data_IF_255378353079
#
_entry.id   IF_255378353079
#
_cell.length_a   1.000
_cell.length_b   1.000
_cell.length_c   1.000
_cell.angle_alpha   90.00
_cell.angle_beta   90.00
_cell.angle_gamma   90.00
#
_symmetry.space_group_name_H-M   'P 1'
#
loop_
_entity.id
_entity.type
_entity.pdbx_description
1 polymer ?
#
# COMPACT_ATOMS: atom_id res chain seq x y z
N UNK A 1 22.20 -14.10 -23.16
CA UNK A 1 21.41 -13.13 -23.57
C UNK A 1 21.87 -12.01 -23.03
N UNK A 2 22.49 -11.10 -23.21
CA UNK A 2 22.44 -9.49 -22.49
C UNK A 2 21.36 -9.00 -22.58
N UNK A 3 20.42 -9.12 -23.82
CA UNK A 3 18.93 -8.36 -23.50
C UNK A 3 18.13 -8.71 -22.83
N UNK A 4 18.18 -10.58 -22.54
CA UNK A 4 17.31 -11.06 -21.89
C UNK A 4 17.88 -12.05 -21.08
N UNK A 5 18.21 -11.30 -19.41
CA UNK A 5 18.97 -12.03 -18.69
C UNK A 5 17.67 -13.18 -17.83
N UNK A 6 18.45 -14.54 -17.56
CA UNK A 6 17.83 -15.37 -17.38
C UNK A 6 17.70 -15.02 -15.11
N UNK A 7 18.76 -14.54 -15.01
CA UNK A 7 19.14 -14.00 -13.59
C UNK A 7 19.72 -12.97 -13.72
N UNK A 8 19.43 -12.01 -12.72
CA UNK A 8 20.39 -11.07 -12.33
C UNK A 8 21.76 -11.41 -10.92
N UNK A 9 22.67 -10.32 -11.29
CA UNK A 9 23.69 -10.74 -10.41
C UNK A 9 22.83 -10.19 -9.17
N UNK A 10 23.24 -11.06 -8.02
CA UNK A 10 22.30 -10.70 -6.55
C UNK A 10 22.71 -9.36 -5.61
N UNK A 11 23.84 -9.08 -6.05
CA UNK A 11 24.55 -7.62 -5.71
C UNK A 11 23.70 -6.57 -6.12
N UNK A 12 23.68 -7.00 -7.70
CA UNK A 12 22.88 -5.97 -8.59
C UNK A 12 20.97 -5.77 -8.20
N UNK A 13 20.88 -6.99 -7.99
CA UNK A 13 19.36 -6.77 -7.62
C UNK A 13 18.57 -7.00 -6.69
N UNK A 14 20.18 -6.49 -5.65
CA UNK A 14 19.58 -6.13 -4.34
C UNK A 14 19.62 -4.25 -4.46
N UNK A 15 20.48 -4.36 -4.79
CA UNK A 15 21.12 -2.33 -5.32
C UNK A 15 20.20 -1.71 -5.76
N UNK A 16 19.25 -2.68 -7.02
CA UNK A 16 18.59 -1.43 -8.03
C UNK A 16 17.10 -2.10 -7.14
N UNK A 17 16.81 -3.04 -6.63
CA UNK A 17 15.72 -3.39 -5.61
C UNK A 17 15.67 -1.64 -4.82
N UNK A 18 17.14 -1.66 -4.31
CA UNK A 18 16.88 -0.59 -3.04
C UNK A 18 16.70 0.74 -3.59
N UNK A 19 17.30 0.71 -4.90
CA UNK A 19 17.21 2.32 -5.37
C UNK A 19 15.64 2.54 -6.14
N UNK A 20 14.91 1.60 -6.39
CA UNK A 20 13.67 1.76 -7.04
C UNK A 20 12.90 1.80 -5.56
N UNK A 21 12.77 1.72 -4.56
CA UNK A 21 11.70 1.35 -3.17
C UNK A 21 12.44 2.61 -2.90
N UNK A 22 13.26 3.66 -2.91
CA UNK A 22 13.94 4.57 -2.46
C UNK A 22 13.70 5.83 -3.32
N UNK A 23 13.66 5.47 -4.63
CA UNK A 23 13.02 6.93 -5.47
C UNK A 23 12.17 6.83 -5.88
N UNK A 24 11.37 5.48 -5.90
CA UNK A 24 9.94 5.16 -6.55
C UNK A 24 9.45 5.82 -7.63
N UNK A 25 10.56 5.35 -8.77
CA UNK A 25 10.18 6.12 -10.25
C UNK A 25 8.73 5.47 -10.65
N UNK A 26 7.60 6.42 -11.17
CA UNK A 26 6.66 5.79 -11.81
C UNK A 26 6.40 4.88 -11.76
N UNK A 27 7.65 4.57 -13.00
CA UNK A 27 7.63 2.80 -14.34
C UNK A 27 8.67 2.17 -14.43
N UNK A 28 9.10 1.03 -14.58
CA UNK A 28 10.09 0.06 -15.13
C UNK A 28 9.72 -0.60 -15.81
N UNK A 29 10.77 -0.42 -17.19
CA UNK A 29 10.56 -1.60 -18.06
C UNK A 29 11.95 -2.44 -18.29
N UNK A 30 11.08 -3.71 -18.42
CA UNK A 30 12.21 -4.80 -17.69
C UNK A 30 12.25 -5.57 -19.48
N UNK A 31 13.29 -5.95 -20.37
CA UNK A 31 13.54 -6.86 -20.86
C UNK A 31 13.67 -8.46 -20.59
N UNK A 32 13.72 -9.44 -19.63
CA UNK A 32 14.79 -9.99 -18.92
C UNK A 32 13.49 -11.64 -19.09
N UNK A 33 13.72 -12.01 -18.68
CA UNK A 33 13.15 -13.69 -18.10
C UNK A 33 11.97 -13.22 -17.23
N UNK A 34 11.05 -14.13 -17.22
CA UNK A 34 9.68 -13.52 -16.37
C UNK A 34 9.89 -13.70 -15.45
N UNK A 35 10.77 -14.81 -14.86
CA UNK A 35 11.26 -14.88 -12.95
C UNK A 35 11.91 -13.60 -12.59
N UNK A 36 12.93 -13.28 -13.16
CA UNK A 36 13.51 -11.88 -13.05
C UNK A 36 12.70 -10.54 -13.14
N UNK A 37 11.45 -10.19 -13.47
CA UNK A 37 10.58 -9.54 -14.02
C UNK A 37 9.64 -9.52 -12.77
N UNK A 38 9.10 -10.97 -12.19
CA UNK A 38 8.35 -11.68 -10.93
C UNK A 38 8.97 -10.64 -9.73
N UNK A 39 10.38 -10.94 -9.35
CA UNK A 39 11.09 -11.12 -8.33
C UNK A 39 11.60 -9.39 -8.17
N UNK A 40 11.47 -8.35 -9.36
CA UNK A 40 11.25 -7.23 -9.44
C UNK A 40 10.17 -6.31 -9.19
N UNK A 41 9.07 -6.97 -9.94
CA UNK A 41 7.63 -6.33 -8.84
C UNK A 41 6.90 -7.30 -7.67
N UNK A 42 7.63 -7.99 -7.00
CA UNK A 42 7.26 -8.73 -5.91
C UNK A 42 8.16 -7.56 -4.98
N UNK A 43 9.52 -7.09 -5.55
CA UNK A 43 10.55 -6.54 -4.47
C UNK A 43 10.38 -5.28 -4.58
N UNK A 44 9.43 -4.34 -5.27
CA UNK A 44 9.61 -3.02 -5.60
C UNK A 44 7.98 -2.25 -5.48
N UNK A 45 7.39 -1.72 -5.45
CA UNK A 45 5.91 -0.85 -5.20
C UNK A 45 6.00 0.85 -6.45
N UNK A 46 6.34 -0.11 -7.51
CA UNK A 46 6.36 1.07 -8.44
C UNK A 46 4.68 0.80 -9.07
N UNK A 47 4.27 2.20 -9.69
CA UNK A 47 3.10 2.26 -10.40
C UNK A 47 2.86 1.41 -11.69
N UNK A 48 3.72 1.05 -12.42
CA UNK A 48 3.88 1.07 -13.83
C UNK A 48 4.93 -0.22 -13.85
N UNK A 49 4.73 -1.60 -13.97
CA UNK A 49 5.87 -2.58 -14.93
C UNK A 49 5.35 -2.83 -15.96
N UNK A 50 6.40 -2.90 -16.78
CA UNK A 50 6.26 -3.45 -18.58
C UNK A 50 7.52 -4.59 -18.46
N UNK A 51 6.87 -5.74 -18.93
CA UNK A 51 8.19 -6.98 -18.81
C UNK A 51 7.68 -6.89 -21.24
N UNK A 52 8.81 -6.90 -21.24
CA UNK A 52 8.90 -7.29 -22.53
C UNK A 52 9.60 -8.64 -23.33
N UNK A 53 9.02 -9.33 -24.49
CA UNK A 53 9.76 -10.60 -25.31
C UNK A 53 10.50 -10.01 -25.76
N UNK A 54 12.01 -10.45 -25.97
CA UNK A 54 12.85 -9.78 -27.21
C UNK A 54 13.04 -11.20 -28.37
N UNK A 55 12.77 -12.45 -27.79
CA UNK A 55 12.54 -13.37 -28.54
C UNK A 55 11.07 -12.91 -30.01
N UNK A 56 9.96 -12.50 -29.02
CA UNK A 56 9.10 -12.15 -29.76
C UNK A 56 8.66 -11.05 -30.61
N UNK A 57 10.13 -10.18 -30.49
CA UNK A 57 10.82 -8.74 -30.99
C UNK A 57 9.26 -7.87 -30.42
N UNK A 58 9.11 -7.86 -29.20
CA UNK A 58 8.19 -6.59 -28.27
C UNK A 58 8.53 -6.87 -27.36
N UNK A 59 9.72 -5.76 -27.32
CA UNK A 59 10.82 -5.45 -25.91
C UNK A 59 9.66 -4.10 -24.96
N UNK A 60 10.20 -4.35 -23.97
CA UNK A 60 9.58 -3.35 -22.84
C UNK A 60 10.17 -1.85 -23.40
N UNK A 61 9.45 -0.76 -23.82
CA UNK A 61 10.35 0.46 -24.18
C UNK A 61 9.65 1.42 -22.88
N UNK A 62 10.47 2.24 -22.42
CA UNK A 62 10.03 3.18 -21.08
C UNK A 62 9.44 4.20 -22.52
N UNK A 63 7.82 4.15 -22.75
CA UNK A 63 7.38 5.45 -23.21
C UNK A 63 7.34 6.40 -22.31
N UNK A 64 7.55 7.68 -22.83
CA UNK A 64 6.90 8.77 -21.91
C UNK A 64 5.21 8.47 -21.81
N UNK A 65 4.72 8.64 -20.87
CA UNK A 65 3.46 8.96 -20.92
C UNK A 65 2.43 9.23 -21.82
N UNK A 66 1.93 8.15 -22.35
CA UNK A 66 0.72 8.23 -23.27
C UNK A 66 -0.26 7.38 -22.56
N UNK A 67 -1.11 7.34 -23.20
CA UNK A 67 -2.81 6.75 -22.17
C UNK A 67 -2.45 5.69 -23.56
N UNK A 68 -1.72 4.61 -22.48
CA UNK A 68 -1.71 2.91 -23.17
C UNK A 68 -2.56 2.05 -22.17
N UNK A 69 -3.47 1.39 -22.96
CA UNK A 69 -4.21 0.14 -22.12
C UNK A 69 -4.77 1.00 -21.25
N UNK A 70 -5.96 2.22 -20.84
CA UNK A 70 -6.88 2.50 -20.06
C UNK A 70 -5.70 3.71 -18.87
N UNK A 71 -4.34 3.47 -19.06
CA UNK A 71 -3.81 4.38 -18.46
C UNK A 71 -3.31 6.13 -18.08
N UNK A 72 -4.15 6.86 -17.41
CA UNK A 72 -3.43 8.12 -17.01
C UNK A 72 -3.05 8.59 -15.53
N UNK A 73 -1.61 8.25 -15.80
CA UNK A 73 -0.66 8.68 -14.87
C UNK A 73 -0.68 10.32 -14.24
N UNK A 74 -1.31 10.78 -13.15
CA UNK A 74 -0.82 12.49 -12.60
C UNK A 74 0.75 12.47 -11.97
N UNK A 75 0.70 12.82 -10.76
CA UNK A 75 1.90 13.22 -10.06
C UNK A 75 2.10 11.75 -9.55
N UNK A 76 3.10 11.33 -8.72
CA UNK A 76 3.49 10.33 -8.14
C UNK A 76 4.53 10.71 -7.43
N UNK A 77 4.88 11.35 -6.32
CA UNK A 77 5.84 11.68 -5.50
C UNK A 77 6.27 10.06 -4.90
N UNK A 78 7.92 10.68 -4.81
CA UNK A 78 8.23 9.33 -3.28
C UNK A 78 7.35 9.25 -2.22
N UNK A 79 7.22 8.12 -1.65
CA UNK A 79 5.75 8.33 -0.49
C UNK A 79 6.87 9.23 0.85
N UNK A 80 7.77 9.09 1.37
CA UNK A 80 8.47 10.13 1.94
C UNK A 80 8.04 11.28 1.62
N UNK A 81 8.23 11.95 -0.15
CA UNK A 81 7.92 12.93 -0.33
C UNK A 81 6.14 13.85 -0.34
N UNK A 82 5.29 12.70 -0.39
CA UNK A 82 4.24 12.71 -0.22
C UNK A 82 3.62 14.22 0.03
N UNK A 83 3.54 14.34 1.26
CA UNK A 83 2.92 15.48 2.02
C UNK A 83 3.53 16.98 1.70
N UNK A 84 4.87 16.55 1.23
CA UNK A 84 5.48 17.67 0.71
C UNK A 84 5.20 18.42 -0.64
N UNK A 85 3.94 17.60 -0.92
CA UNK A 85 3.55 18.33 -3.16
C UNK A 85 2.24 17.52 -3.12
N UNK A 86 1.41 16.90 -2.43
CA UNK A 86 -0.24 16.70 -2.36
C UNK A 86 -0.69 15.38 -0.89
N UNK A 87 -1.68 15.67 -1.36
CA UNK A 87 -2.70 14.94 -0.19
C UNK A 87 -2.32 13.28 -0.36
N UNK A 88 -2.46 12.85 -1.96
CA UNK A 88 -2.95 11.51 -2.87
C UNK A 88 -1.50 11.61 -3.53
N UNK A 89 -1.62 10.37 -4.05
CA UNK A 89 -1.58 9.75 -5.27
C UNK A 89 -2.35 10.03 -6.40
N UNK A 90 -2.15 10.70 -7.16
CA UNK A 90 -2.96 11.64 -8.66
C UNK A 90 -2.97 10.19 -9.85
N UNK A 91 -4.19 9.74 -9.14
CA UNK A 91 -4.70 8.80 -10.85
C UNK A 91 -5.54 9.27 -11.81
N UNK A 92 -4.93 9.91 -13.30
CA UNK A 92 -6.41 10.44 -13.76
C UNK A 92 -6.92 9.34 -14.54
N UNK A 93 -7.88 9.34 -15.12
CA UNK A 93 -9.12 10.16 -14.58
C UNK A 93 -9.63 10.02 -13.14
N UNK A 94 -9.10 10.54 -12.49
CA UNK A 94 -9.48 10.63 -11.13
C UNK A 94 -10.74 11.66 -11.14
N UNK A 95 -11.98 11.47 -10.58
CA UNK A 95 -12.78 12.73 -10.38
C UNK A 95 -12.33 13.68 -9.68
N UNK A 96 -12.03 15.10 -10.26
CA UNK A 96 -11.43 15.87 -9.40
C UNK A 96 -12.24 16.44 -8.12
N UNK A 97 -13.71 16.35 -8.05
CA UNK A 97 -14.40 16.01 -6.41
C UNK A 97 -13.76 14.99 -5.27
N UNK A 98 -13.55 14.16 -5.64
CA UNK A 98 -12.52 13.17 -4.95
C UNK A 98 -11.53 13.66 -3.95
N UNK A 99 -10.50 14.33 -4.66
CA UNK A 99 -9.52 15.18 -4.00
C UNK A 99 -10.05 16.17 -2.30
N UNK A 100 -11.19 16.27 -2.77
CA UNK A 100 -11.53 17.62 -1.87
C UNK A 100 -12.72 16.81 -0.95
N UNK A 101 -13.01 15.97 -1.51
CA UNK A 101 -14.48 14.86 -0.31
C UNK A 101 -13.92 14.24 1.34
N UNK A 102 -14.59 14.43 1.64
CA UNK A 102 -14.43 13.84 2.81
C UNK A 102 -15.83 12.99 3.21
N UNK A 103 -15.97 11.99 4.05
CA UNK A 103 -17.01 11.36 4.39
C UNK A 103 -17.71 12.69 6.01
N UNK A 104 -18.95 12.49 5.93
CA UNK A 104 -19.52 13.85 7.33
C UNK A 104 -19.19 12.88 8.47
N UNK A 105 -19.21 13.56 9.58
CA UNK A 105 -18.93 13.22 10.98
C UNK A 105 -20.30 11.97 10.78
N UNK A 106 -21.80 12.33 10.74
CA UNK A 106 -22.74 12.07 11.19
C UNK A 106 -22.97 10.64 10.21
N UNK A 107 -22.64 10.68 9.26
CA UNK A 107 -22.37 9.17 8.29
C UNK A 107 -21.51 8.77 8.83
N UNK A 108 -20.33 8.71 9.28
CA UNK A 108 -19.80 7.62 9.98
C UNK A 108 -20.12 7.49 11.75
N UNK A 109 -20.55 8.26 12.15
CA UNK A 109 -20.96 7.66 13.60
C UNK A 109 -22.42 6.75 13.15
N UNK A 110 -23.11 6.92 12.49
CA UNK A 110 -24.52 6.09 11.99
C UNK A 110 -23.38 4.66 11.85
N UNK A 111 -22.58 4.63 10.87
CA UNK A 111 -22.22 3.69 10.27
C UNK A 111 -21.36 2.71 11.62
N UNK A 112 -20.82 3.49 12.14
CA UNK A 112 -19.75 2.96 13.56
C UNK A 112 -20.48 2.37 14.57
N UNK A 113 -21.69 2.60 14.91
CA UNK A 113 -22.84 2.01 15.75
C UNK A 113 -23.63 0.77 15.63
N UNK A 114 -22.90 0.05 14.61
CA UNK A 114 -23.56 -1.60 14.23
C UNK A 114 -22.81 -2.39 15.04
N UNK A 115 -22.88 -3.08 15.42
CA UNK A 115 -22.19 -4.16 16.21
C UNK A 115 -21.16 -4.66 15.52
N UNK A 116 -19.71 -4.77 16.37
CA UNK A 116 -18.76 -5.11 15.56
C UNK A 116 -18.71 -6.48 14.96
N UNK A 117 -19.86 -7.67 15.47
CA UNK A 117 -20.19 -8.98 15.01
C UNK A 117 -20.28 -8.52 13.70
N UNK A 118 -21.27 -7.56 13.37
CA UNK A 118 -22.19 -7.94 11.93
C UNK A 118 -21.18 -7.36 11.06
N UNK A 119 -20.22 -6.76 10.94
CA UNK A 119 -19.45 -6.26 10.30
C UNK A 119 -18.36 -6.10 10.13
N UNK A 120 -17.27 -6.64 11.34
CA UNK A 120 -15.66 -6.19 11.43
C UNK A 120 -15.24 -8.03 11.15
N UNK A 121 -14.14 -8.04 10.53
CA UNK A 121 -13.57 -8.99 10.33
C UNK A 121 -13.00 -9.53 11.96
N UNK A 122 -13.19 -11.36 11.93
CA UNK A 122 -12.81 -11.74 13.39
C UNK A 122 -11.48 -11.46 14.02
N UNK A 123 -10.46 -11.37 13.15
CA UNK A 123 -8.69 -10.72 13.60
C UNK A 123 -8.93 -9.16 13.90
N UNK A 124 -9.72 -8.65 13.50
CA UNK A 124 -9.71 -6.86 13.37
C UNK A 124 -10.44 -6.75 15.04
N UNK A 125 -11.12 -7.46 15.62
CA UNK A 125 -12.54 -7.32 16.21
C UNK A 125 -12.05 -6.45 17.81
N UNK A 126 -10.92 -7.14 18.27
CA UNK A 126 -10.24 -6.93 19.57
C UNK A 126 -9.32 -5.56 19.53
N UNK A 127 -9.17 -5.04 18.33
CA UNK A 127 -8.45 -3.48 17.61
C UNK A 127 -9.59 -2.71 17.69
N UNK A 128 -10.38 -2.92 17.24
CA UNK A 128 -11.62 -2.54 16.72
C UNK A 128 -12.69 -1.91 18.33
N UNK A 129 -12.78 -2.58 18.80
CA UNK A 129 -13.87 -3.03 20.49
C UNK A 129 -12.66 -2.10 21.11
N UNK A 130 -11.21 -1.54 21.27
CA UNK A 130 -10.43 -1.05 22.13
C UNK A 130 -10.20 0.62 21.69
N UNK A 131 -10.72 0.87 20.53
CA UNK A 131 -11.64 1.91 19.80
C UNK A 131 -12.59 2.58 20.91
N UNK A 132 -12.51 3.51 20.80
CA UNK A 132 -14.06 4.47 22.01
C UNK A 132 -15.21 5.37 21.17
N UNK A 133 -13.87 6.32 20.40
CA UNK A 133 -14.71 7.02 19.11
C UNK A 133 -15.61 6.33 18.28
N UNK A 134 -17.34 6.33 17.97
CA UNK A 134 -17.63 5.68 17.10
C UNK A 134 -17.89 6.13 15.47
N UNK A 135 -16.99 7.24 15.67
CA UNK A 135 -16.64 7.98 14.22
C UNK A 135 -15.70 7.31 13.94
N UNK A 136 -14.48 6.89 14.27
CA UNK A 136 -13.03 6.42 14.08
C UNK A 136 -13.59 5.06 13.77
N UNK A 137 -14.28 4.27 14.31
CA UNK A 137 -15.14 3.20 14.22
C UNK A 137 -15.80 3.09 12.85
N UNK A 138 -16.48 4.16 12.84
CA UNK A 138 -17.51 3.76 11.50
C UNK A 138 -16.23 4.22 9.81
N UNK A 139 -15.82 5.24 10.48
CA UNK A 139 -14.28 5.17 8.99
C UNK A 139 -13.73 4.20 8.94
N UNK A 140 -12.81 3.41 10.26
CA UNK A 140 -12.20 1.70 9.83
C UNK A 140 -13.68 1.16 8.90
N UNK A 141 -15.03 0.90 9.14
CA UNK A 141 -15.77 0.34 8.48
C UNK A 141 -16.19 0.28 6.90
N UNK A 142 -16.12 1.87 6.49
CA UNK A 142 -15.50 1.94 5.32
C UNK A 142 -14.38 1.92 4.85
N UNK A 143 -13.65 1.76 5.39
CA UNK A 143 -11.85 1.24 5.06
C UNK A 143 -11.79 -0.22 4.94
N UNK A 144 -12.49 -0.69 5.17
CA UNK A 144 -12.84 -2.52 5.12
C UNK A 144 -13.14 -2.78 4.42
N UNK A 145 -14.87 -2.25 4.38
CA UNK A 145 -15.57 -2.64 2.64
C UNK A 145 -14.79 -2.41 1.83
N UNK A 146 -14.13 -1.21 1.55
CA UNK A 146 -13.20 -1.11 0.50
C UNK A 146 -12.52 -1.87 0.00
N UNK A 147 -11.85 -2.61 1.04
CA UNK A 147 -10.99 -3.18 1.11
C UNK A 147 -11.06 -4.45 0.81
N UNK A 148 -12.10 -5.13 0.78
CA UNK A 148 -12.91 -6.38 0.88
C UNK A 148 -13.35 -6.40 -0.71
N UNK A 149 -13.78 -4.97 -1.43
CA UNK A 149 -14.05 -5.52 -2.82
C UNK A 149 -12.42 -5.08 -3.59
N UNK A 150 -11.45 -4.02 -3.00
CA UNK A 150 -10.80 -3.90 -3.76
C UNK A 150 -9.05 -4.85 -4.13
N UNK A 151 -9.27 -6.01 -2.86
CA UNK A 151 -8.60 -6.98 -2.44
C UNK A 151 -8.98 -8.07 -3.22
N UNK A 152 -9.86 -8.32 -3.82
CA UNK A 152 -10.26 -9.87 -4.33
C UNK A 152 -9.42 -10.43 -5.44
N UNK A 153 -7.80 -9.82 -5.45
CA UNK A 153 -6.84 -10.17 -6.38
C UNK A 153 -6.97 -9.26 -7.71
N UNK A 154 -5.77 -9.36 -8.50
CA UNK A 154 -5.61 -8.90 -9.51
C UNK A 154 -6.94 -8.54 -10.61
N UNK A 155 -7.49 -7.29 -11.06
CA UNK A 155 -8.02 -7.02 -12.18
C UNK A 155 -6.96 -7.03 -13.42
N UNK A 156 -7.68 -7.66 -14.69
CA UNK A 156 -7.77 -7.62 -15.90
C UNK A 156 -7.32 -6.61 -16.61
N UNK A 157 -6.56 -5.34 -17.12
CA UNK A 157 -6.73 -4.30 -18.10
C UNK A 157 -7.62 -4.36 -19.45
N UNK A 158 -8.18 -3.23 -19.72
CA UNK A 158 -8.46 -3.11 -21.02
C UNK A 158 -7.75 -2.68 -21.91
N UNK A 159 -7.21 -3.13 -22.69
CA UNK A 159 -5.95 -3.03 -23.98
C UNK A 159 -5.58 -3.89 -25.04
N UNK A 160 -4.51 -3.21 -25.15
CA UNK A 160 -4.12 -4.47 -26.93
C UNK A 160 -3.02 -5.09 -25.92
N UNK A 161 -2.14 -4.55 -24.95
CA UNK A 161 -1.71 -5.60 -23.85
C UNK A 161 -2.06 -6.18 -23.26
N UNK A 162 -1.75 -7.28 -22.70
CA UNK A 162 -2.00 -7.91 -21.57
C UNK A 162 -1.38 -7.41 -19.74
N UNK A 163 -2.73 -7.00 -19.16
CA UNK A 163 -2.21 -6.05 -18.36
C UNK A 163 -3.12 -6.69 -16.79
N UNK A 164 -2.36 -6.70 -16.16
CA UNK A 164 -2.88 -6.65 -14.53
C UNK A 164 -2.71 -5.78 -13.69
N UNK A 165 -3.77 -5.15 -12.88
CA UNK A 165 -3.78 -4.14 -12.02
C UNK A 165 -4.87 -4.15 -10.76
N UNK A 166 -4.60 -3.95 -9.79
CA UNK A 166 -4.66 -3.65 -8.05
C UNK A 166 -3.82 -3.13 -7.25
N UNK A 167 -4.62 -3.25 -6.27
CA UNK A 167 -4.05 -2.60 -4.67
C UNK A 167 -2.62 -3.75 -4.53
N UNK A 168 -1.50 -3.12 -3.92
CA UNK A 168 -0.46 -4.25 -3.77
C UNK A 168 0.52 -4.11 -2.20
N UNK A 169 0.85 -4.81 -1.90
CA UNK A 169 1.49 -5.19 -0.73
C UNK A 169 2.79 -4.02 -1.19
N UNK A 170 3.50 -3.47 0.14
CA UNK A 170 4.86 -3.07 0.40
C UNK A 170 5.77 -4.23 -0.17
N UNK A 171 6.89 -3.39 -0.87
CA UNK A 171 8.29 -4.58 -1.23
C UNK A 171 7.77 -5.97 -0.24
N UNK A 172 7.94 -7.21 -0.67
CA UNK A 172 7.93 -7.94 0.18
C UNK A 172 9.46 -8.52 1.26
N UNK A 173 10.72 -8.76 0.67
CA UNK A 173 11.46 -8.15 1.02
C UNK A 173 11.85 -7.26 2.94
N UNK A 174 11.56 -6.51 1.95
CA UNK A 174 12.47 -5.25 2.83
C UNK A 174 10.99 -3.84 3.13
N UNK A 175 9.95 -4.23 2.28
CA UNK A 175 9.22 -2.87 2.71
C UNK A 175 8.26 -2.98 3.61
N UNK A 176 8.92 -2.71 4.79
CA UNK A 176 8.12 -2.36 6.40
C UNK A 176 7.61 -0.86 6.32
N UNK A 177 6.25 -0.35 6.45
CA UNK A 177 5.39 0.39 6.67
C UNK A 177 5.72 0.71 8.45
N UNK A 178 6.26 2.10 8.85
CA UNK A 178 6.30 2.39 9.87
C UNK A 178 4.45 3.46 10.29
N UNK A 179 3.66 3.13 11.56
CA UNK A 179 3.08 4.34 11.87
C UNK A 179 3.83 4.84 13.04
N UNK A 180 4.19 6.36 12.98
CA UNK A 180 4.98 6.82 14.11
C UNK A 180 3.90 7.54 14.94
N UNK A 181 3.91 7.08 16.29
CA UNK A 181 3.09 7.85 17.00
C UNK A 181 3.79 8.52 17.78
N UNK A 182 3.72 9.61 18.25
CA UNK A 182 4.19 11.00 18.77
C UNK A 182 3.30 11.19 20.35
N UNK A 183 4.34 12.05 21.19
CA UNK A 183 3.72 12.08 22.42
C UNK A 183 2.11 12.72 21.82
N UNK A 184 1.37 12.43 23.05
CA UNK A 184 -0.25 12.55 23.20
C UNK A 184 -1.39 12.39 22.31
N UNK A 185 -0.51 11.21 20.98
CA UNK A 185 -1.66 10.56 20.38
C UNK A 185 -2.59 9.78 21.17
N UNK A 186 -4.02 9.85 20.46
CA UNK A 186 -4.93 8.36 20.39
C UNK A 186 -4.74 7.14 20.01
N UNK A 187 -5.12 6.15 20.36
CA UNK A 187 -5.83 4.81 19.91
C UNK A 187 -6.80 5.17 18.61
N UNK A 188 -7.69 6.38 19.48
CA UNK A 188 -8.87 6.62 17.96
C UNK A 188 -8.31 7.30 16.78
N UNK A 189 -7.15 8.19 17.33
CA UNK A 189 -6.22 8.15 15.89
C UNK A 189 -5.32 7.36 14.96
N UNK A 190 -4.88 6.12 15.65
CA UNK A 190 -4.10 5.42 15.26
C UNK A 190 -5.01 4.29 14.52
N UNK A 191 -6.29 4.07 14.99
CA UNK A 191 -6.53 2.67 14.54
C UNK A 191 -6.86 2.62 13.10
N UNK A 192 -7.43 3.79 12.38
CA UNK A 192 -7.95 3.77 10.76
C UNK A 192 -6.66 3.56 10.47
N UNK A 193 -5.19 4.03 10.40
CA UNK A 193 -3.61 3.51 9.96
C UNK A 193 -3.43 1.98 10.37
N UNK A 194 -3.52 1.28 11.57
CA UNK A 194 -3.57 -0.10 11.76
C UNK A 194 -4.65 -0.79 10.91
N UNK A 195 -5.82 -0.56 11.29
CA UNK A 195 -7.01 -1.44 10.37
C UNK A 195 -6.59 -2.19 9.23
N UNK A 196 -6.50 -1.54 8.18
CA UNK A 196 -5.99 -2.04 6.66
C UNK A 196 -4.81 -2.48 7.00
N UNK A 197 -3.96 -2.43 7.27
CA UNK A 197 -2.87 -3.68 7.71
C UNK A 197 -3.28 -4.90 8.54
N UNK A 198 -3.63 -4.79 9.56
CA UNK A 198 -3.87 -6.04 10.35
C UNK A 198 -5.42 -6.87 9.53
N UNK A 199 -6.32 -6.36 8.60
CA UNK A 199 -7.34 -6.83 7.72
C UNK A 199 -6.75 -7.53 6.78
N UNK A 200 -5.17 -7.06 6.32
CA UNK A 200 -5.21 -7.51 4.92
C UNK A 200 -3.65 -8.64 5.15
N UNK A 201 -3.07 -9.04 3.87
CA UNK A 201 -1.95 -10.08 3.76
C UNK A 201 -0.65 -9.10 4.37
N UNK A 202 -0.84 -7.89 4.70
CA UNK A 202 0.31 -6.68 4.47
C UNK A 202 0.29 -6.74 6.18
N UNK A 203 0.06 -7.33 6.74
CA UNK A 203 -0.27 -7.30 8.29
C UNK A 203 0.94 -7.04 8.93
N UNK A 204 2.14 -8.33 8.22
CA UNK A 204 3.46 -8.05 9.34
C UNK A 204 4.70 -7.23 8.74
N UNK A 205 3.78 -6.49 7.73
CA UNK A 205 4.54 -5.44 7.14
C UNK A 205 4.73 -3.86 7.89
N UNK A 206 3.47 -3.88 9.23
CA UNK A 206 3.13 -2.84 9.89
C UNK A 206 4.02 -2.67 11.05
N UNK A 207 5.39 -1.51 11.59
CA UNK A 207 5.69 -1.46 12.41
C UNK A 207 4.92 -0.55 13.68
N UNK A 208 4.42 -0.13 14.54
CA UNK A 208 3.88 0.85 15.20
C UNK A 208 5.19 1.48 15.92
N UNK A 209 5.36 2.35 15.85
CA UNK A 209 6.52 2.93 16.70
C UNK A 209 6.00 4.01 17.49
N UNK A 210 6.02 3.91 18.65
CA UNK A 210 5.17 4.72 19.71
C UNK A 210 6.70 5.50 20.59
N UNK A 211 6.11 6.86 20.85
CA UNK A 211 6.81 7.62 22.14
C UNK A 211 7.04 6.80 22.84
N UNK A 212 8.10 7.27 23.86
CA UNK A 212 8.43 6.37 24.94
C UNK A 212 7.75 7.05 26.30
N UNK A 213 7.21 8.10 26.07
CA UNK A 213 6.50 9.06 26.97
C UNK A 213 4.81 8.91 26.53
N UNK A 214 4.75 8.30 25.29
CA UNK A 214 3.09 8.44 24.93
C UNK A 214 2.04 7.07 25.78
N UNK A 215 1.51 7.63 26.36
CA UNK A 215 0.23 6.43 27.05
C UNK A 215 -0.27 5.65 25.57
N UNK A 216 -0.20 4.58 25.50
CA UNK A 216 -0.51 3.86 25.13
C UNK A 216 -0.99 2.39 25.27
N UNK A 217 -2.06 2.07 26.04
CA UNK A 217 -1.77 0.71 26.84
C UNK A 217 -2.94 -0.29 25.54
N UNK A 218 -2.92 0.01 24.46
CA UNK A 218 -3.34 -0.61 23.64
C UNK A 218 -2.44 -1.78 22.78
N UNK A 219 -1.02 -1.65 23.35
CA UNK A 219 0.37 -1.72 22.88
C UNK A 219 0.16 -3.66 22.63
N UNK A 220 -0.44 -3.69 23.79
CA UNK A 220 -0.67 -5.19 24.24
C UNK A 220 -1.28 -6.10 23.19
N UNK A 221 -2.72 -5.34 23.01
CA UNK A 221 -3.59 -5.71 22.05
C UNK A 221 -3.23 -6.24 20.77
N UNK A 222 -2.41 -5.19 20.05
CA UNK A 222 -2.10 -4.79 19.21
C UNK A 222 -0.92 -6.09 18.96
N UNK A 223 -0.13 -6.27 19.93
CA UNK A 223 0.94 -7.51 19.83
C UNK A 223 0.21 -8.35 20.13
N UNK A 224 -0.96 -8.80 21.05
CA UNK A 224 -1.32 -10.30 20.63
C UNK A 224 -2.19 -10.66 19.26
N UNK A 225 -2.17 -9.52 18.38
CA UNK A 225 -2.67 -9.62 16.94
C UNK A 225 -1.72 -9.74 16.17
N UNK A 226 -0.10 -9.83 16.72
CA UNK A 226 0.51 -10.40 16.17
C UNK A 226 1.35 -8.57 15.34
N UNK A 227 1.16 -7.48 15.76
CA UNK A 227 1.81 -6.75 15.00
C UNK A 227 3.10 -6.33 16.11
N UNK A 228 4.00 -5.58 15.23
CA UNK A 228 5.02 -5.30 15.96
C UNK A 228 5.12 -3.46 16.46
N UNK A 229 4.85 -3.65 17.97
CA UNK A 229 4.85 -2.55 18.55
C UNK A 229 6.25 -2.10 19.06
N UNK A 230 7.21 -1.04 19.10
CA UNK A 230 8.13 -0.63 19.77
C UNK A 230 7.87 0.98 20.21
N UNK A 231 8.60 1.15 21.35
CA UNK A 231 9.19 2.34 21.97
C UNK A 231 10.48 2.72 22.06
N UNK A 232 10.37 3.88 21.11
CA UNK A 232 11.40 4.33 20.66
C UNK A 232 11.68 6.41 20.23
N UNK A 233 12.66 7.19 21.03
CA UNK A 233 12.82 7.92 21.17
C UNK A 233 12.70 8.70 19.27
N UNK A 234 12.58 9.79 19.86
CA UNK A 234 12.84 11.26 17.92
C UNK A 234 13.82 11.00 17.47
N UNK A 235 15.30 10.72 18.02
CA UNK A 235 16.07 10.50 17.55
C UNK A 235 16.42 9.32 17.54
N UNK A 236 16.22 8.02 18.30
CA UNK A 236 16.25 6.90 18.00
C UNK A 236 15.79 6.45 16.30
N UNK A 237 14.43 7.14 16.22
CA UNK A 237 13.49 6.87 15.51
C UNK A 237 13.96 7.65 13.78
N UNK A 238 14.41 8.59 14.22
CA UNK A 238 15.40 9.54 13.10
C UNK A 238 16.55 8.41 12.35
N UNK A 239 17.21 7.72 13.31
CA UNK A 239 18.36 7.13 13.09
C UNK A 239 17.79 5.52 12.10
N UNK A 240 16.36 5.31 12.22
CA UNK A 240 16.37 4.44 11.32
C UNK A 240 15.10 4.30 10.64
N UNK A 241 14.89 5.70 10.26
CA UNK A 241 13.87 6.35 9.50
C UNK A 241 13.81 5.66 8.31
N UNK A 242 15.32 5.57 7.42
CA UNK A 242 15.39 5.17 5.89
C UNK A 242 14.92 3.77 5.47
N UNK A 243 15.05 2.94 6.92
CA UNK A 243 14.27 1.78 6.52
C UNK A 243 13.15 1.23 6.57
N UNK A 244 12.49 2.30 6.88
CA UNK A 244 10.27 2.11 6.10
C UNK A 244 10.48 2.37 5.02
N UNK A 245 9.70 1.70 4.13
CA UNK A 245 9.30 2.00 2.72
C UNK A 245 8.54 3.08 2.80
N UNK A 246 7.36 3.24 3.85
CA UNK A 246 6.41 4.31 3.84
C UNK A 246 6.34 4.81 5.70
N UNK A 247 6.01 5.69 5.83
CA UNK A 247 6.06 5.96 6.95
C UNK A 247 4.91 7.68 7.35
N UNK A 248 3.76 6.60 8.11
CA UNK A 248 2.78 8.01 8.58
C UNK A 248 2.71 7.96 9.77
N UNK A 249 3.17 9.55 9.97
CA UNK A 249 2.77 10.40 11.25
C UNK A 249 1.84 11.07 12.48
N UNK A 250 1.49 10.74 13.59
CA UNK A 250 0.59 11.29 14.25
C UNK A 250 0.97 11.60 15.68
N UNK A 251 0.53 12.84 15.83
CA UNK A 251 0.31 13.79 14.94
C UNK A 251 1.10 14.48 13.54
N UNK A 252 0.32 15.03 12.49
CA UNK A 252 1.37 14.88 11.60
C UNK A 252 1.64 16.07 12.16
N UNK A 253 3.69 15.95 10.81
CA UNK A 253 4.46 17.00 11.29
C UNK A 253 3.91 18.39 11.20
N UNK A 254 3.81 19.59 12.17
CA UNK A 254 3.14 20.79 11.59
C UNK A 254 4.22 21.61 10.22
N UNK A 255 5.48 20.83 9.67
CA UNK A 255 5.77 21.24 9.15
C UNK A 255 5.45 20.75 7.68
N UNK A 256 4.65 19.87 7.33
CA UNK A 256 3.91 19.26 6.09
C UNK A 256 2.81 20.35 5.39
N UNK A 257 3.21 20.99 4.34
CA UNK A 257 2.66 21.66 3.72
C UNK A 257 1.30 21.48 3.05
N UNK A 258 1.03 19.91 3.01
CA UNK A 258 -0.26 19.54 2.47
C UNK A 258 -0.52 18.22 3.41
N UNK A 259 -2.33 18.53 3.72
CA UNK A 259 -2.24 17.72 5.11
C UNK A 259 -4.05 16.53 4.18
N UNK A 260 -3.49 15.28 4.24
CA UNK A 260 -4.55 14.74 3.56
C UNK A 260 -5.65 14.68 4.85
N UNK A 261 -7.21 14.93 4.47
CA UNK A 261 -8.25 15.19 5.34
C UNK A 261 -8.32 13.78 6.19
N UNK A 262 -9.32 14.49 7.33
CA UNK A 262 -9.39 12.87 8.30
C UNK A 262 -9.98 11.73 8.08
N UNK A 263 -10.96 11.85 7.23
CA UNK A 263 -11.83 11.08 6.29
C UNK A 263 -11.75 11.43 5.19
N UNK A 264 -10.82 11.57 4.24
CA UNK A 264 -10.73 11.08 3.43
C UNK A 264 -11.68 10.28 2.21
N UNK A 265 -11.83 10.04 1.45
CA UNK A 265 -12.81 9.31 0.58
C UNK A 265 -11.41 7.43 0.71
N UNK A 266 -12.18 6.84 1.27
CA UNK A 266 -11.26 5.18 1.74
C UNK A 266 -10.71 4.70 0.29
N UNK A 267 -10.72 4.67 -1.15
CA UNK A 267 -9.89 4.68 -1.88
C UNK A 267 -8.33 5.51 -2.18
N UNK A 268 -8.90 7.19 -1.09
CA UNK A 268 -7.47 8.21 -1.61
C UNK A 268 -6.86 7.69 -0.25
N UNK A 269 -7.70 7.06 0.92
CA UNK A 269 -7.10 7.10 2.23
C UNK A 269 -5.86 5.71 2.15
N UNK A 270 -6.47 4.52 1.33
CA UNK A 270 -6.03 3.44 1.14
C UNK A 270 -4.55 3.66 0.08
N UNK A 271 -4.83 4.35 -0.82
CA UNK A 271 -3.69 4.81 -1.59
C UNK A 271 -2.09 5.25 -0.85
N UNK A 272 -2.60 6.24 0.36
CA UNK A 272 -1.42 6.46 0.96
C UNK A 272 -1.09 5.34 2.00
N UNK A 273 -1.65 4.43 2.17
CA UNK A 273 -0.52 3.48 3.35
C UNK A 273 -0.10 2.04 1.83
N UNK A 274 -0.79 1.78 0.68
CA UNK A 274 -0.48 0.43 0.22
C UNK A 274 -0.43 1.09 -1.24
N UNK A 275 0.34 0.53 -2.02
CA UNK A 275 1.23 0.86 -3.47
C UNK A 275 0.04 0.24 -4.12
N UNK A 276 -0.71 1.21 -5.41
CA UNK A 276 -1.16 0.93 -6.36
C UNK A 276 -0.63 0.58 -8.06
N UNK A 277 -0.77 -0.55 -8.28
CA UNK A 277 -0.07 -0.76 -9.27
C UNK A 277 -0.34 -1.53 -10.74
N UNK A 278 -0.38 -1.65 -11.88
CA UNK A 278 -0.18 -2.38 -12.87
C UNK A 278 0.99 -3.20 -12.89
N UNK A 279 0.82 -4.43 -13.89
CA UNK A 279 2.01 -5.25 -14.60
C UNK A 279 1.65 -5.62 -15.61
N UNK A 280 2.57 -5.50 -16.77
CA UNK A 280 1.82 -5.43 -18.39
C UNK A 280 2.76 -6.10 -19.22
N UNK A 281 2.42 -7.03 -19.78
CA UNK A 281 3.24 -7.87 -21.02
C UNK A 281 3.51 -6.88 -22.26
N UNK A 282 3.83 -6.79 -23.18
CA UNK A 282 4.15 -5.79 -24.14
C UNK A 282 3.09 -6.77 -25.52
N UNK A 283 3.00 -8.25 -24.99
CA UNK A 283 2.18 -9.41 -25.95
C UNK A 283 0.62 -9.38 -25.31
N UNK A 284 -0.22 -9.53 -26.55
CA UNK A 284 -1.75 -9.60 -26.32
C UNK A 284 -2.50 -10.92 -25.93
N UNK A 285 -3.05 -11.60 -25.30
CA UNK A 285 -3.75 -12.71 -24.53
C UNK A 285 -2.41 -13.93 -24.04
N UNK A 286 -1.61 -12.77 -23.32
CA UNK A 286 -0.62 -13.39 -22.73
C UNK A 286 -0.94 -14.26 -21.67
N UNK A 287 -1.28 -15.55 -21.76
CA UNK A 287 -1.71 -16.48 -20.35
C UNK A 287 -1.25 -16.83 -19.32
N UNK A 288 0.14 -17.23 -19.78
CA UNK A 288 1.40 -17.51 -18.99
C UNK A 288 1.71 -16.65 -17.72
N UNK A 289 1.78 -15.26 -18.57
CA UNK A 289 2.25 -14.56 -18.16
C UNK A 289 0.99 -14.16 -16.68
N UNK A 290 -0.40 -13.89 -17.17
CA UNK A 290 -1.51 -13.75 -16.73
C UNK A 290 -1.48 -14.92 -15.19
N UNK A 291 -1.21 -16.00 -15.46
CA UNK A 291 -1.24 -16.92 -14.64
C UNK A 291 0.29 -16.85 -13.47
N UNK A 292 1.10 -16.57 -14.12
CA UNK A 292 2.33 -15.58 -13.04
C UNK A 292 1.94 -14.81 -12.14
N UNK A 293 1.56 -13.77 -12.73
CA UNK A 293 1.59 -12.46 -12.45
C UNK A 293 0.64 -12.34 -11.11
N UNK A 294 -0.54 -13.33 -11.57
CA UNK A 294 -1.87 -12.89 -10.74
C UNK A 294 -1.90 -13.80 -9.58
N UNK A 295 -1.07 -15.03 -9.66
CA UNK A 295 -0.49 -15.47 -8.24
C UNK A 295 0.59 -15.57 -7.41
N UNK A 296 0.93 -13.90 -7.96
CA UNK A 296 2.11 -13.50 -6.73
C UNK A 296 1.61 -13.08 -5.79
N UNK A 297 2.11 -13.29 -4.31
CA UNK A 297 2.08 -13.12 -2.96
C UNK A 297 1.84 -11.36 -2.79
N UNK A 298 2.05 -10.63 -4.04
CA UNK A 298 2.28 -9.27 -3.91
C UNK A 298 1.29 -8.57 -3.99
N UNK A 299 -0.32 -9.15 -4.63
CA UNK A 299 -1.35 -8.73 -4.63
C UNK A 299 -1.81 -8.61 -3.29
N UNK A 300 -2.52 -7.31 -2.70
CA UNK A 300 -2.82 -7.15 -1.40
C UNK A 300 -4.20 -8.01 -1.31
N UNK A 301 -4.31 -8.64 -0.70
CA UNK A 301 -5.44 -9.57 0.19
C UNK A 301 -6.46 -9.48 1.08
N UNK A 302 -7.37 -9.29 1.30
CA UNK A 302 -8.04 -9.39 3.19
C UNK A 302 -7.43 -11.07 3.29
N UNK A 303 -6.97 -10.77 4.79
CA UNK A 303 -6.25 -11.48 5.77
C UNK A 303 -7.62 -12.84 5.68
N UNK A 304 -7.06 -14.18 5.05
CA UNK A 304 -7.63 -15.33 5.68
C UNK A 304 -8.54 -15.32 7.17
N UNK A 305 -9.13 -15.54 7.80
CA UNK A 305 -9.88 -15.92 8.99
C UNK A 305 -8.79 -16.71 9.73
N UNK A 306 -8.26 -16.64 10.79
CA UNK A 306 -7.55 -17.63 11.37
C UNK A 306 -8.30 -19.09 11.51
N UNK A 307 -7.62 -19.44 10.70
CA UNK A 307 -8.55 -21.16 10.83
C UNK A 307 -7.73 -21.38 12.36
N UNK A 308 -9.06 -21.97 13.02
CA UNK A 308 -8.50 -22.68 14.54
C UNK A 308 -7.43 -23.42 14.10
N UNK A 309 -6.25 -23.38 14.72
CA UNK A 309 -5.04 -24.17 14.96
C UNK A 309 -4.67 -24.36 16.40
#
# INVERSE_FOLDING_TARGET
>A
DITAPASLDGDFMGELTTWLNREQPITLAMNCDAKVAQELFENTSLVVYTVGSIGDKAPALTAQARPQDGECFGEFPPRRMLEAVTAFPVIIPSSTPGYNSTYASAFLQAHGAAPLEQWAPEGCRAVLQACHSPEEKGYCRVLLEYLADATTGPRRGCGARTSLFGLQRPPLSTGLCCLRLGKGVSFDEAVRYIIPFLATTAKTQLVISADPDAAFPEADVLSRQGLKVVRESKEAFAASEARYWNIAFLPRTPSAPVCTPKYALAAHFISTLFPMGHVKSTLSNHTAFVEQFAASPKWLRMAEPASRM
#
